data_IF_137687361800
#
_entry.id   IF_137687361800
#
_cell.length_a   1.000
_cell.length_b   1.000
_cell.length_c   1.000
_cell.angle_alpha   90.00
_cell.angle_beta   90.00
_cell.angle_gamma   90.00
#
_symmetry.space_group_name_H-M   'P 1'
#
loop_
_entity.id
_entity.type
_entity.pdbx_description
1 polymer ?
#
# COMPACT_ATOMS: atom_id res chain seq x y z
N UNK A 1 -3.81 -25.46 -10.18
CA UNK A 1 -4.19 -24.01 -10.57
C UNK A 1 -3.82 -23.73 -11.77
N UNK A 2 -2.28 -23.75 -12.31
CA UNK A 2 -2.69 -23.68 -13.78
C UNK A 2 -1.46 -25.11 -14.69
N UNK A 3 -2.04 -25.46 -15.81
CA UNK A 3 -1.24 -25.90 -16.76
C UNK A 3 0.04 -25.52 -17.01
N UNK A 4 1.03 -26.91 -17.06
CA UNK A 4 2.27 -26.12 -17.94
C UNK A 4 2.20 -25.15 -19.20
N UNK A 5 3.03 -24.56 -19.05
CA UNK A 5 3.48 -23.10 -20.04
C UNK A 5 2.26 -22.03 -19.46
N UNK A 6 1.01 -22.30 -18.57
CA UNK A 6 0.61 -21.21 -17.89
C UNK A 6 1.31 -20.55 -17.30
N UNK A 7 0.32 -19.07 -16.89
CA UNK A 7 0.63 -18.21 -16.13
C UNK A 7 -0.36 -17.92 -14.93
N UNK A 8 0.56 -17.45 -13.78
CA UNK A 8 -0.66 -17.29 -12.71
C UNK A 8 0.05 -15.61 -12.39
N UNK A 9 -1.16 -14.70 -12.86
CA UNK A 9 -0.61 -13.59 -12.19
C UNK A 9 -1.39 -12.67 -11.53
N UNK A 10 -1.18 -12.24 -10.51
CA UNK A 10 -1.66 -11.29 -9.04
C UNK A 10 -1.41 -10.32 -8.83
N UNK A 11 -2.36 -9.22 -8.32
CA UNK A 11 -1.82 -8.30 -8.14
C UNK A 11 -2.38 -8.01 -6.36
N UNK A 12 -1.28 -7.09 -5.86
CA UNK A 12 -1.63 -6.69 -4.15
C UNK A 12 -0.96 -5.64 -3.69
N UNK A 13 -1.59 -5.01 -2.47
CA UNK A 13 -1.02 -3.70 -2.40
C UNK A 13 0.18 -3.99 -1.71
N UNK A 14 0.78 -3.09 -2.26
CA UNK A 14 2.75 -2.83 -1.43
C UNK A 14 1.93 -2.00 0.26
N UNK A 15 2.46 -2.90 1.14
CA UNK A 15 2.86 -2.13 2.59
C UNK A 15 3.11 -0.81 3.07
N UNK A 16 4.41 -0.42 2.09
CA UNK A 16 4.78 0.97 2.49
C UNK A 16 3.87 2.13 1.93
N UNK A 17 3.24 1.60 0.72
CA UNK A 17 2.26 2.87 0.11
C UNK A 17 0.63 2.84 0.31
N UNK A 18 0.12 1.67 0.20
CA UNK A 18 -0.94 1.44 1.28
C UNK A 18 -1.14 1.69 2.19
N UNK A 19 -0.15 1.24 3.06
CA UNK A 19 -1.36 1.08 4.65
C UNK A 19 0.41 2.34 5.44
N UNK A 20 1.15 2.47 4.76
CA UNK A 20 1.90 3.73 5.50
C UNK A 20 2.30 3.41 6.99
N UNK A 21 2.69 2.33 7.11
CA UNK A 21 3.06 1.83 8.55
C UNK A 21 2.42 1.47 9.37
N UNK A 22 1.23 1.51 9.29
CA UNK A 22 0.37 1.10 10.11
C UNK A 22 -0.24 -0.51 9.97
N UNK A 23 -0.37 -0.88 10.72
CA UNK A 23 -1.14 -2.22 10.85
C UNK A 23 -1.77 -2.55 12.34
N UNK A 24 -3.57 -3.01 12.21
CA UNK A 24 -4.47 -3.22 11.30
C UNK A 24 -4.56 -2.15 10.54
N UNK A 25 -5.05 -2.11 9.11
CA UNK A 25 -5.01 -1.22 8.13
C UNK A 25 -6.11 0.23 8.62
N UNK A 26 -5.95 1.27 8.29
CA UNK A 26 -6.57 2.27 8.91
C UNK A 26 -7.47 2.86 7.48
N UNK A 27 -8.02 2.37 6.40
CA UNK A 27 -7.75 2.49 5.04
C UNK A 27 -9.20 1.54 5.28
N UNK A 28 -8.66 0.14 5.79
CA UNK A 28 -9.46 -0.92 5.20
C UNK A 28 -9.70 -2.05 6.44
N UNK A 29 -11.30 -1.86 6.81
CA UNK A 29 -11.14 -2.63 8.18
C UNK A 29 -10.93 -3.92 8.22
N UNK A 30 -11.46 -4.88 6.88
CA UNK A 30 -11.66 -6.11 6.72
C UNK A 30 -9.91 -6.58 6.36
N UNK A 31 -9.25 -5.42 6.09
CA UNK A 31 -7.66 -6.41 5.54
C UNK A 31 -6.64 -7.15 6.55
N UNK A 32 -6.09 -7.94 6.34
CA UNK A 32 -6.06 -9.23 6.76
C UNK A 32 -4.51 -9.35 6.93
N UNK A 33 -3.63 -8.83 6.17
CA UNK A 33 -2.37 -9.12 5.35
C UNK A 33 -1.63 -8.24 4.89
N UNK A 34 -0.72 -7.94 5.16
CA UNK A 34 0.50 -6.66 3.81
C UNK A 34 1.55 -7.13 3.33
N UNK A 35 1.91 -6.64 2.15
CA UNK A 35 2.85 -7.53 1.20
C UNK A 35 3.43 -6.83 0.60
N UNK A 36 5.19 -6.95 0.91
CA UNK A 36 6.05 -6.49 0.34
C UNK A 36 6.62 -7.57 -1.13
N UNK A 37 7.86 -6.83 -1.60
CA UNK A 37 8.36 -7.33 -2.72
C UNK A 37 9.41 -8.41 -2.37
N UNK A 38 10.07 -7.59 -1.41
CA UNK A 38 11.73 -8.48 -1.13
C UNK A 38 12.25 -7.94 0.06
N UNK A 39 11.12 -7.75 0.92
CA UNK A 39 11.96 -7.10 2.30
C UNK A 39 12.57 -8.18 3.23
N UNK A 40 13.49 -7.60 3.88
CA UNK A 40 14.62 -8.40 4.95
C UNK A 40 13.81 -8.35 6.03
N UNK A 41 13.00 -7.39 6.96
CA UNK A 41 12.13 -7.10 7.62
C UNK A 41 10.85 -6.59 7.61
N UNK A 42 9.56 -6.81 7.44
CA UNK A 42 8.92 -5.72 7.62
C UNK A 42 8.31 -5.28 8.69
N UNK A 43 7.63 -4.12 8.95
CA UNK A 43 6.48 -3.30 10.23
C UNK A 43 5.78 -3.84 10.78
N UNK A 44 5.00 -4.45 9.49
CA UNK A 44 3.55 -5.40 9.85
C UNK A 44 3.79 -6.94 10.51
N UNK A 45 3.39 -7.37 11.77
CA UNK A 45 3.12 -8.36 11.80
C UNK A 45 2.48 -9.47 11.41
N UNK A 46 1.82 -9.09 9.66
CA UNK A 46 0.93 -9.62 9.29
C UNK A 46 1.56 -9.59 7.94
N UNK A 47 2.83 -9.67 7.51
CA UNK A 47 3.17 -8.87 5.78
C UNK A 47 3.85 -10.12 5.48
N UNK A 48 3.26 -10.42 4.33
CA UNK A 48 4.13 -11.98 3.23
C UNK A 48 5.34 -10.87 2.09
N UNK A 49 6.26 -11.72 2.03
CA UNK A 49 6.99 -11.08 1.15
C UNK A 49 6.32 -12.24 -0.07
N UNK A 50 6.73 -11.29 -1.11
CA UNK A 50 5.65 -11.79 -2.76
C UNK A 50 6.98 -12.62 -3.34
N UNK A 51 8.06 -12.10 -3.62
CA UNK A 51 9.56 -13.58 -3.63
C UNK A 51 9.45 -14.50 -3.23
N UNK A 52 9.16 -14.49 -2.11
CA UNK A 52 9.38 -15.61 -1.29
C UNK A 52 8.05 -16.64 -1.47
N UNK A 53 6.87 -15.88 -1.31
CA UNK A 53 5.42 -16.47 -2.01
C UNK A 53 5.85 -16.93 -3.76
N UNK A 54 6.47 -16.53 -4.13
CA UNK A 54 6.67 -16.42 -5.58
C UNK A 54 7.69 -17.90 -5.69
N UNK A 55 9.11 -18.03 -5.32
CA UNK A 55 9.35 -18.91 -5.13
C UNK A 55 9.09 -20.25 -4.70
N UNK A 56 8.04 -20.35 -3.53
CA UNK A 56 7.76 -21.49 -3.04
C UNK A 56 6.95 -22.12 -4.09
N UNK A 57 6.16 -21.81 -5.10
CA UNK A 57 6.16 -22.37 -6.49
C UNK A 57 6.76 -23.50 -7.06
N UNK A 58 7.01 -24.87 -6.60
CA UNK A 58 7.54 -25.73 -7.54
C UNK A 58 7.47 -25.86 -8.74
N UNK A 59 8.72 -25.61 -9.40
CA UNK A 59 8.19 -26.27 -11.27
C UNK A 59 7.89 -24.61 -11.71
N UNK A 60 7.92 -23.12 -11.22
CA UNK A 60 7.62 -22.11 -11.77
C UNK A 60 9.06 -20.66 -12.07
N UNK A 61 8.26 -20.29 -12.85
CA UNK A 61 9.42 -18.97 -13.32
C UNK A 61 8.90 -18.02 -13.18
N UNK A 62 9.99 -16.90 -12.66
CA UNK A 62 9.11 -15.83 -12.15
C UNK A 62 9.47 -15.20 -13.57
N UNK A 63 8.37 -14.64 -13.97
CA UNK A 63 8.02 -13.70 -15.01
C UNK A 63 8.69 -12.25 -14.90
N UNK A 64 7.58 -11.75 -13.95
CA UNK A 64 7.62 -10.41 -13.86
C UNK A 64 7.49 -10.30 -11.86
N UNK A 65 8.10 -9.56 -11.23
CA UNK A 65 7.78 -9.37 -9.98
C UNK A 65 7.98 -7.34 -10.07
N UNK A 66 7.16 -6.45 -9.92
CA UNK A 66 7.48 -5.27 -10.10
C UNK A 66 6.58 -4.49 -8.81
N UNK A 67 6.72 -2.87 -8.47
CA UNK A 67 6.06 -2.33 -7.71
C UNK A 67 5.40 -1.80 -9.26
N UNK A 68 4.13 -1.37 -8.93
CA UNK A 68 3.37 -0.52 -9.84
C UNK A 68 2.52 0.43 -8.95
N UNK A 69 3.09 1.97 -8.86
CA UNK A 69 2.94 3.43 -7.82
C UNK A 69 2.92 4.66 -9.38
N UNK A 70 2.51 3.78 -10.11
CA UNK A 70 1.68 5.00 -10.87
C UNK A 70 0.96 6.03 -10.72
N UNK A 71 1.39 7.32 -10.34
CA UNK A 71 0.56 8.50 -9.95
C UNK A 71 0.80 8.62 -8.83
N UNK A 72 1.28 7.61 -7.75
CA UNK A 72 1.59 7.91 -6.10
C UNK A 72 2.23 9.39 -6.29
N UNK A 73 1.98 10.19 -5.55
CA UNK A 73 2.77 11.27 -4.54
C UNK A 73 3.62 10.68 -3.44
N UNK A 74 4.35 10.34 -3.39
CA UNK A 74 5.36 10.07 -2.58
C UNK A 74 5.92 11.18 -1.23
N UNK A 75 5.72 12.56 -1.91
CA UNK A 75 5.30 13.58 -0.76
C UNK A 75 4.02 13.63 0.05
N UNK A 76 3.38 13.28 -0.20
CA UNK A 76 1.62 12.29 0.38
C UNK A 76 1.67 11.54 1.74
N UNK A 77 2.74 10.88 1.12
CA UNK A 77 3.10 9.71 2.16
C UNK A 77 3.58 10.07 3.82
N UNK A 78 2.49 9.16 4.35
CA UNK A 78 3.01 9.27 6.08
C UNK A 78 3.00 8.21 6.61
N UNK A 79 4.44 8.07 7.28
CA UNK A 79 4.51 6.63 7.57
C UNK A 79 4.49 6.53 9.06
N UNK A 80 3.67 5.66 9.48
CA UNK A 80 3.57 5.58 11.23
C UNK A 80 2.22 6.18 11.50
N UNK A 81 1.94 6.24 12.78
CA UNK A 81 0.57 6.32 13.35
C UNK A 81 0.39 7.95 13.23
N UNK A 82 -1.00 8.60 12.89
CA UNK A 82 -1.66 10.02 12.91
C UNK A 82 -0.63 10.71 13.80
N UNK A 83 -0.19 11.98 13.91
CA UNK A 83 -0.13 12.87 14.98
C UNK A 83 -0.92 12.90 16.52
N UNK A 84 -0.63 13.30 17.40
CA UNK A 84 -1.13 13.27 18.90
C UNK A 84 -2.65 13.98 18.59
N UNK A 85 -3.67 13.69 19.38
CA UNK A 85 -5.35 14.05 19.53
C UNK A 85 -5.11 15.55 19.56
N UNK A 86 -4.64 16.45 19.62
CA UNK A 86 -4.52 17.93 19.50
C UNK A 86 -4.40 18.34 18.11
N UNK A 87 -3.50 17.85 17.11
CA UNK A 87 -3.17 18.23 15.47
C UNK A 87 -4.28 17.58 14.94
N UNK A 88 -4.59 16.40 15.46
CA UNK A 88 -6.37 16.08 14.88
C UNK A 88 -7.48 17.09 15.39
N UNK A 89 -7.65 17.64 16.52
CA UNK A 89 -8.59 18.80 16.82
C UNK A 89 -8.62 19.96 15.87
N UNK A 90 -7.04 20.74 15.74
CA UNK A 90 -7.34 21.64 15.09
C UNK A 90 -7.20 21.26 13.42
N UNK A 91 -6.71 20.44 13.14
CA UNK A 91 -7.40 20.19 11.38
C UNK A 91 -9.31 20.22 11.41
N UNK A 92 -9.69 19.32 12.57
CA UNK A 92 -11.09 18.94 12.59
C UNK A 92 -11.75 20.71 12.77
N UNK A 93 -10.93 21.54 13.77
CA UNK A 93 -11.94 23.03 13.48
C UNK A 93 -11.78 23.75 12.25
N UNK A 94 -10.36 23.54 11.83
CA UNK A 94 -10.22 24.51 10.55
C UNK A 94 -10.81 23.77 9.32
N UNK A 95 -11.32 22.68 9.40
CA UNK A 95 -12.32 21.89 8.47
C UNK A 95 -13.74 22.68 8.16
N UNK A 96 -14.19 22.73 9.88
CA UNK A 96 -15.16 23.03 10.05
C UNK A 96 -15.76 25.03 10.14
N UNK A 97 -14.16 25.40 10.17
CA UNK A 97 -14.86 27.43 10.18
C UNK A 97 -14.09 27.74 8.62
N UNK A 98 -13.50 26.87 8.01
CA UNK A 98 -12.98 27.10 6.63
C UNK A 98 -13.27 25.94 5.70
N UNK A 99 -14.42 26.14 4.93
CA UNK A 99 -15.07 25.35 3.88
C UNK A 99 -13.99 25.42 2.68
N UNK A 100 -13.43 26.08 2.21
CA UNK A 100 -12.61 26.45 1.00
C UNK A 100 -10.89 25.55 1.44
N UNK A 101 -10.93 24.87 0.09
CA UNK A 101 -9.91 23.86 0.12
C UNK A 101 -8.57 24.50 -0.25
N UNK A 102 -7.61 24.44 0.87
CA UNK A 102 -6.45 25.48 0.70
C UNK A 102 -5.27 24.09 0.94
N UNK A 103 -4.19 24.55 -0.08
CA UNK A 103 -3.58 23.22 -0.44
C UNK A 103 -2.31 23.03 0.42
N UNK A 104 -2.01 24.16 1.25
CA UNK A 104 -1.26 23.83 2.57
C UNK A 104 -1.78 22.77 3.30
N UNK A 105 -3.27 22.98 3.95
CA UNK A 105 -3.65 22.41 4.57
C UNK A 105 -4.32 21.21 4.40
N UNK A 106 -4.56 20.57 3.09
CA UNK A 106 -4.43 19.41 2.24
C UNK A 106 -3.54 18.70 2.69
N UNK A 107 -2.54 19.26 3.02
CA UNK A 107 -0.86 18.84 2.77
C UNK A 107 -1.41 18.11 4.30
N UNK A 108 -1.21 19.45 5.25
CA UNK A 108 -0.75 19.74 6.55
C UNK A 108 -2.02 17.91 7.69
N UNK A 109 -3.10 18.20 6.57
CA UNK A 109 -4.54 17.16 6.98
C UNK A 109 -3.90 15.83 6.82
N UNK A 110 -3.19 15.14 5.43
CA UNK A 110 -2.64 14.05 5.11
C UNK A 110 -1.62 13.35 6.16
N UNK A 111 -0.37 14.55 6.18
CA UNK A 111 0.28 13.93 7.13
C UNK A 111 -0.37 13.84 8.18
N UNK A 112 -1.44 14.15 9.07
CA UNK A 112 -2.09 13.74 10.54
C UNK A 112 -2.68 12.42 10.01
N UNK A 113 -3.37 12.40 9.09
CA UNK A 113 -4.80 11.17 9.36
C UNK A 113 -3.74 9.88 8.44
N UNK A 114 -2.87 10.51 7.76
CA UNK A 114 -2.35 9.68 6.47
C UNK A 114 -3.38 9.70 5.78
N UNK A 115 -3.36 9.23 4.39
CA UNK A 115 -4.21 9.81 2.64
C UNK A 115 -3.97 8.16 2.26
N UNK A 116 -5.00 7.79 2.11
CA UNK A 116 -5.38 6.80 1.02
C UNK A 116 -5.32 7.10 -0.13
N UNK A 117 -4.02 7.02 -1.09
CA UNK A 117 -4.02 8.22 -2.60
C UNK A 117 -4.68 7.19 -3.41
N UNK A 118 -5.36 5.72 -3.73
CA UNK A 118 -5.94 4.72 -4.35
C UNK A 118 -6.83 4.92 -4.42
N UNK A 119 -7.62 6.06 -3.96
CA UNK A 119 -9.04 6.45 -3.98
C UNK A 119 -9.23 6.95 -5.24
N UNK A 120 -8.19 7.43 -5.44
CA UNK A 120 -8.22 8.28 -7.07
C UNK A 120 -8.01 7.02 -7.96
N UNK A 121 -8.24 6.97 -9.55
CA UNK A 121 -8.17 5.60 -9.92
C UNK A 121 -7.02 5.53 -11.11
N UNK A 122 -6.59 7.04 -10.64
CA UNK A 122 -5.11 6.62 -11.41
C UNK A 122 -3.86 6.71 -10.77
N UNK A 123 -4.11 6.29 -9.32
CA UNK A 123 -2.94 6.35 -8.61
C UNK A 123 -2.94 4.84 -8.24
N UNK A 124 -1.75 4.27 -8.41
CA UNK A 124 -1.28 2.61 -8.32
C UNK A 124 -0.79 2.57 -6.66
N UNK A 125 -0.24 1.51 -5.94
CA UNK A 125 0.18 1.09 -4.91
C UNK A 125 0.34 -0.04 -4.73
N UNK A 126 0.59 -0.49 -5.73
CA UNK A 126 0.27 -2.39 -5.88
C UNK A 126 1.70 -2.98 -6.17
N UNK A 127 2.04 -4.24 -6.06
CA UNK A 127 2.58 -5.42 -6.47
C UNK A 127 2.26 -6.03 -7.64
N UNK A 128 2.97 -6.34 -8.57
CA UNK A 128 2.34 -7.07 -9.55
C UNK A 128 3.19 -8.67 -9.79
N UNK A 129 2.78 -9.57 -9.69
CA UNK A 129 3.39 -10.55 -9.69
C UNK A 129 3.11 -11.80 -10.44
N UNK A 130 4.14 -12.14 -12.07
CA UNK A 130 3.62 -12.87 -12.85
C UNK A 130 4.86 -14.52 -12.82
N UNK A 131 3.75 -15.50 -12.68
CA UNK A 131 5.00 -16.62 -12.85
C UNK A 131 4.35 -17.94 -13.73
N UNK A 132 5.17 -18.49 -14.50
CA UNK A 132 4.62 -19.25 -15.33
C UNK A 132 5.67 -20.62 -14.98
N UNK A 133 4.21 -21.42 -15.03
CA UNK A 133 4.28 -22.80 -14.58
C UNK A 133 4.68 -23.60 -15.78
N UNK A 134 6.28 -23.67 -15.64
CA UNK A 134 7.46 -24.99 -16.64
C UNK A 134 6.93 -26.30 -16.66
N UNK A 135 6.59 -27.08 -15.67
CA UNK A 135 6.75 -28.77 -15.51
C UNK A 135 4.95 -28.82 -14.76
#
# INVERSE_FOLDING_TARGET
LVKPGGHLFFIVPDEDLYEQGVFPSRFNPDHKATFTISKTRSWSPRSYNVLDLARSLTGAEIVKLALNDRGYDRFKQQFGRPSGRGARWMVAAYKRFCPFKVPVMERLTARIYGQDQTADPRVSAQIECIVRKQV
#
